data_IF_658501017476
#
_entry.id   IF_658501017476
#
_cell.length_a   1.000
_cell.length_b   1.000
_cell.length_c   1.000
_cell.angle_alpha   90.00
_cell.angle_beta   90.00
_cell.angle_gamma   90.00
#
_symmetry.space_group_name_H-M   'P 1'
#
loop_
_entity.id
_entity.type
_entity.pdbx_description
1 polymer ?
#
# COMPACT_ATOMS: atom_id res chain seq x y z
N UNK A 1 23.43 -15.72 18.49
CA UNK A 1 25.03 -16.13 19.07
C UNK A 1 25.68 -14.36 19.28
N UNK A 2 26.03 -13.97 20.65
CA UNK A 2 26.67 -12.51 20.68
C UNK A 2 28.17 -12.87 20.26
N UNK A 3 28.63 -12.14 19.27
CA UNK A 3 29.77 -12.08 19.12
C UNK A 3 30.42 -11.07 20.44
N UNK A 4 30.94 -11.34 21.38
CA UNK A 4 31.72 -10.70 22.45
C UNK A 4 32.91 -10.17 21.72
N UNK A 5 33.59 -8.69 21.94
CA UNK A 5 35.11 -8.07 22.33
C UNK A 5 35.96 -8.25 21.05
N UNK A 6 35.81 -6.85 20.67
CA UNK A 6 37.18 -7.06 19.80
C UNK A 6 37.07 -4.85 20.60
N UNK A 7 37.97 -5.19 21.01
CA UNK A 7 38.61 -3.58 21.24
C UNK A 7 38.90 -2.84 20.62
N UNK A 8 38.44 -1.61 20.48
CA UNK A 8 39.02 -0.65 19.32
C UNK A 8 40.49 -0.19 19.19
N UNK A 9 41.08 -0.93 19.61
CA UNK A 9 42.83 -0.72 19.85
C UNK A 9 43.28 -1.93 19.49
N UNK A 10 42.79 -3.16 19.29
CA UNK A 10 42.84 -4.18 18.34
C UNK A 10 42.78 -3.96 16.83
N UNK A 11 41.77 -3.61 16.63
CA UNK A 11 41.52 -3.14 15.47
C UNK A 11 42.81 -2.06 14.77
N UNK A 12 43.10 -1.33 14.77
CA UNK A 12 44.12 -0.57 14.79
C UNK A 12 45.49 -0.65 14.74
N UNK A 13 46.40 -1.78 15.67
CA UNK A 13 46.50 -2.61 15.06
C UNK A 13 47.14 -3.55 14.32
N UNK A 14 46.26 -4.19 13.88
CA UNK A 14 45.95 -4.87 12.77
C UNK A 14 46.48 -4.30 11.27
N UNK A 15 46.42 -3.24 11.71
CA UNK A 15 46.24 -2.21 10.10
C UNK A 15 47.59 -1.49 10.23
N UNK A 16 48.77 -1.99 11.21
CA UNK A 16 49.82 -1.30 10.98
C UNK A 16 50.84 -2.21 10.24
N UNK A 17 50.55 -3.71 9.99
CA UNK A 17 51.76 -4.64 9.56
C UNK A 17 51.67 -4.80 8.16
N UNK A 18 50.25 -4.17 7.83
CA UNK A 18 50.05 -4.69 6.06
C UNK A 18 50.39 -4.03 5.16
N UNK A 19 50.70 -2.41 5.58
CA UNK A 19 51.16 -0.91 4.62
C UNK A 19 52.70 -1.72 4.00
N UNK A 20 52.77 -2.42 3.02
CA UNK A 20 53.41 -2.04 1.86
C UNK A 20 53.33 -2.68 0.49
N UNK A 21 52.67 -2.45 -0.45
CA UNK A 21 52.38 -3.16 -1.70
C UNK A 21 52.15 -1.76 -2.73
N UNK A 22 53.15 -1.66 -3.63
CA UNK A 22 53.12 -0.60 -4.60
C UNK A 22 51.86 -1.69 -5.78
N UNK A 23 51.44 -0.74 -7.22
CA UNK A 23 50.69 -1.14 -7.89
C UNK A 23 50.00 -0.06 -8.74
N UNK A 24 50.36 0.37 -9.63
CA UNK A 24 49.87 1.19 -10.97
C UNK A 24 48.76 0.17 -11.53
N UNK A 25 47.61 0.83 -11.99
CA UNK A 25 46.81 -0.14 -12.78
C UNK A 25 45.53 0.70 -13.31
N UNK A 26 46.62 1.56 -14.69
CA UNK A 26 45.92 2.14 -15.18
C UNK A 26 44.01 2.15 -15.67
N UNK A 27 43.07 3.27 -15.43
CA UNK A 27 42.06 3.16 -16.42
C UNK A 27 41.60 2.59 -17.91
N UNK A 28 40.22 1.95 -17.89
CA UNK A 28 39.91 2.27 -18.90
C UNK A 28 38.14 1.90 -18.69
N UNK A 29 37.65 3.39 -19.49
CA UNK A 29 36.58 3.72 -19.31
C UNK A 29 35.63 2.96 -20.69
N UNK A 30 34.77 2.17 -20.37
CA UNK A 30 33.59 1.82 -21.51
C UNK A 30 31.99 2.40 -20.50
N UNK A 31 32.03 3.44 -21.66
CA UNK A 31 30.29 3.37 -21.43
C UNK A 31 29.89 2.57 -22.36
N UNK A 32 28.63 1.83 -21.65
CA UNK A 32 27.73 1.06 -22.43
C UNK A 32 26.46 1.49 -21.52
N UNK A 33 25.64 2.06 -21.87
CA UNK A 33 24.25 2.23 -21.72
C UNK A 33 23.12 1.02 -22.01
N UNK A 34 23.28 0.07 -21.04
CA UNK A 34 21.90 -0.80 -21.01
C UNK A 34 22.01 -0.53 -19.42
N UNK A 35 20.05 -1.34 -19.11
CA UNK A 35 19.94 -1.29 -17.89
C UNK A 35 20.09 -2.05 -17.06
N UNK A 36 21.73 -2.07 -16.51
CA UNK A 36 22.04 -3.16 -15.70
C UNK A 36 21.23 -3.38 -14.59
N UNK A 37 20.89 -4.72 -14.19
CA UNK A 37 20.28 -4.78 -12.98
C UNK A 37 21.61 -5.05 -12.37
N UNK A 38 21.01 -4.40 -10.30
CA UNK A 38 21.95 -4.64 -9.80
C UNK A 38 21.96 -6.49 -8.70
N UNK A 39 23.26 -6.90 -9.29
CA UNK A 39 23.34 -8.56 -8.92
C UNK A 39 23.39 -8.36 -6.63
N UNK A 40 23.15 -9.38 -6.49
CA UNK A 40 23.16 -9.33 -5.28
C UNK A 40 24.80 -9.03 -4.29
N UNK A 41 25.01 -8.31 -3.34
CA UNK A 41 26.54 -8.22 -2.94
C UNK A 41 27.10 -9.30 -2.26
N UNK A 42 27.96 -9.46 -1.86
CA UNK A 42 28.82 -10.68 -1.48
C UNK A 42 29.33 -9.82 -0.20
N UNK A 43 29.97 -10.14 1.07
CA UNK A 43 30.31 -9.76 2.58
C UNK A 43 31.44 -8.46 2.09
N UNK A 44 32.62 -8.61 1.30
CA UNK A 44 33.16 -7.70 0.69
C UNK A 44 32.61 -6.24 0.50
N UNK A 45 31.19 -6.76 -0.20
CA UNK A 45 30.58 -5.25 -0.97
C UNK A 45 30.15 -4.46 0.42
N UNK A 46 29.43 -5.12 1.14
CA UNK A 46 28.71 -5.05 2.45
C UNK A 46 29.88 -4.06 3.28
N UNK A 47 30.93 -4.83 3.68
CA UNK A 47 31.96 -4.16 4.55
C UNK A 47 32.55 -2.94 3.54
N UNK A 48 32.91 -2.65 2.63
CA UNK A 48 33.00 -1.34 1.84
C UNK A 48 32.03 -0.19 2.10
N UNK A 49 30.84 -0.25 1.90
CA UNK A 49 30.01 0.35 2.32
C UNK A 49 29.44 0.60 4.05
N UNK A 50 29.88 -0.65 4.51
CA UNK A 50 29.48 0.07 6.16
C UNK A 50 30.52 1.02 5.96
N UNK A 51 32.41 0.79 6.20
CA UNK A 51 33.19 1.45 6.35
C UNK A 51 33.38 3.09 5.51
N UNK A 52 32.29 3.42 4.63
CA UNK A 52 32.24 4.38 3.51
C UNK A 52 31.05 5.17 4.80
N UNK A 53 30.25 4.67 5.24
CA UNK A 53 29.47 5.41 6.24
C UNK A 53 30.54 5.71 7.54
N UNK A 54 31.02 4.72 8.32
CA UNK A 54 31.50 4.85 9.31
C UNK A 54 33.12 5.16 9.36
N UNK A 55 33.74 5.82 8.03
CA UNK A 55 34.72 7.12 8.17
C UNK A 55 34.66 7.90 8.38
N UNK A 56 33.68 8.61 7.56
CA UNK A 56 32.55 9.62 7.14
C UNK A 56 31.89 10.17 8.19
N UNK A 57 32.50 11.14 8.85
CA UNK A 57 31.62 11.22 10.72
C UNK A 57 30.78 12.51 10.02
N UNK A 58 30.71 13.14 9.51
CA UNK A 58 29.39 14.21 8.41
C UNK A 58 28.79 13.28 7.91
N UNK A 59 28.70 12.45 7.07
CA UNK A 59 28.13 11.71 6.79
C UNK A 59 27.07 10.71 7.90
N UNK A 60 27.98 10.40 8.67
CA UNK A 60 27.35 9.58 9.66
C UNK A 60 26.63 10.32 10.92
N UNK A 61 26.63 12.07 10.95
CA UNK A 61 26.25 12.80 11.37
C UNK A 61 24.40 13.21 10.97
N UNK A 62 24.78 13.70 9.65
CA UNK A 62 23.82 13.36 8.93
C UNK A 62 22.64 12.43 8.85
N UNK A 63 22.98 11.16 8.99
CA UNK A 63 22.49 9.76 9.30
C UNK A 63 21.65 9.89 10.74
N UNK A 64 23.00 9.72 11.52
CA UNK A 64 22.15 10.08 12.87
C UNK A 64 21.43 11.19 13.19
N UNK A 65 21.12 12.30 13.22
CA UNK A 65 20.26 13.15 12.65
C UNK A 65 19.39 13.19 12.23
N UNK A 66 18.96 12.52 11.10
CA UNK A 66 17.74 12.09 10.33
C UNK A 66 16.95 10.97 10.79
N UNK A 67 17.58 9.84 11.42
CA UNK A 67 17.05 8.75 11.45
C UNK A 67 16.58 8.02 13.01
N UNK A 68 17.55 9.06 13.48
CA UNK A 68 17.73 8.63 15.47
C UNK A 68 18.76 7.64 15.59
N UNK A 69 18.93 6.82 14.66
CA UNK A 69 20.16 5.59 14.82
C UNK A 69 21.49 5.90 14.83
N UNK A 70 21.98 5.34 16.37
CA UNK A 70 23.48 5.34 16.92
C UNK A 70 24.15 4.14 15.83
N UNK A 71 25.44 4.81 16.84
CA UNK A 71 27.01 3.87 16.16
C UNK A 71 26.81 2.56 16.44
N UNK A 72 26.11 2.50 17.40
CA UNK A 72 25.87 0.98 17.76
C UNK A 72 25.30 0.12 16.66
N UNK A 73 23.96 0.66 16.64
CA UNK A 73 23.04 0.04 15.83
C UNK A 73 23.42 0.07 14.19
N UNK A 74 24.15 1.55 13.90
CA UNK A 74 24.34 1.11 12.50
C UNK A 74 25.98 0.13 12.59
N UNK A 75 26.39 -0.10 13.69
CA UNK A 75 27.59 -1.26 13.22
C UNK A 75 26.85 -2.66 13.56
N UNK A 76 26.03 -2.77 14.50
CA UNK A 76 25.45 -4.49 14.64
C UNK A 76 24.63 -4.45 13.34
N UNK A 77 23.62 -3.45 12.29
CA UNK A 77 22.93 -4.48 11.64
C UNK A 77 23.79 -3.82 10.40
N UNK A 78 25.46 -3.33 10.10
CA UNK A 78 26.00 -3.42 9.23
C UNK A 78 25.28 -2.16 8.18
N UNK A 79 25.15 -1.21 8.69
CA UNK A 79 24.29 -0.13 7.86
C UNK A 79 25.35 0.73 7.04
N UNK A 80 25.38 0.84 5.88
CA UNK A 80 26.39 1.61 4.90
C UNK A 80 25.62 3.07 4.23
N UNK A 81 26.67 3.23 3.26
CA UNK A 81 26.76 4.45 2.78
C UNK A 81 27.15 4.09 1.31
N UNK A 82 26.47 4.46 0.18
CA UNK A 82 26.86 4.36 -1.58
C UNK A 82 27.13 5.63 -1.80
N UNK A 83 28.09 5.84 -2.08
CA UNK A 83 28.09 7.49 -2.99
C UNK A 83 28.53 7.85 -3.57
N UNK A 84 28.04 6.32 -4.84
CA UNK A 84 27.73 6.65 -6.00
C UNK A 84 26.25 6.97 -5.98
N UNK A 85 25.43 6.05 -5.71
CA UNK A 85 24.42 6.03 -5.33
C UNK A 85 23.54 7.22 -4.49
N UNK A 86 24.74 8.05 -4.08
CA UNK A 86 23.95 9.02 -2.62
C UNK A 86 23.02 8.29 -1.67
N UNK A 87 23.35 7.01 -1.61
CA UNK A 87 21.69 6.55 -0.40
C UNK A 87 22.73 5.81 0.96
N UNK A 88 22.01 5.92 2.02
CA UNK A 88 22.39 4.82 2.57
C UNK A 88 21.79 3.63 2.38
N UNK A 89 22.52 2.49 2.83
CA UNK A 89 22.37 1.19 2.76
C UNK A 89 22.20 0.31 3.54
N UNK A 90 21.01 -0.90 3.42
CA UNK A 90 20.68 -1.46 4.15
C UNK A 90 21.05 -2.99 3.70
N UNK A 91 21.95 -3.90 4.40
CA UNK A 91 22.31 -5.23 3.96
C UNK A 91 21.72 -6.21 4.34
N UNK A 92 20.55 -7.03 3.89
CA UNK A 92 19.28 -7.93 4.07
C UNK A 92 19.59 -9.12 3.44
N UNK A 93 19.89 -9.96 4.54
CA UNK A 93 20.93 -11.37 3.78
C UNK A 93 19.75 -11.92 3.08
N UNK A 94 20.35 -12.84 2.34
CA UNK A 94 19.53 -13.22 1.61
C UNK A 94 20.18 -15.04 1.60
N UNK A 95 19.39 -16.17 0.40
CA UNK A 95 19.76 -17.49 0.51
C UNK A 95 21.29 -17.43 -0.07
N UNK A 96 21.70 -18.20 0.32
CA UNK A 96 23.25 -18.68 -0.12
C UNK A 96 24.62 -17.84 0.30
N UNK A 97 23.76 -17.22 1.76
CA UNK A 97 24.85 -16.24 2.23
C UNK A 97 25.40 -15.13 1.68
N UNK A 98 24.67 -14.50 0.60
CA UNK A 98 24.59 -12.93 0.22
C UNK A 98 23.72 -12.29 0.22
N UNK A 99 23.70 -10.91 0.09
CA UNK A 99 23.15 -9.54 0.60
C UNK A 99 22.17 -9.07 -0.47
N UNK A 100 20.97 -8.68 -0.64
CA UNK A 100 20.35 -7.64 -0.66
C UNK A 100 20.92 -6.25 -0.08
N UNK A 101 21.92 -5.36 -0.83
CA UNK A 101 21.95 -4.42 0.09
C UNK A 101 20.82 -3.22 -0.73
N UNK A 102 20.20 -3.15 0.15
CA UNK A 102 18.69 -2.09 -0.13
C UNK A 102 19.21 -0.82 0.23
N UNK A 103 19.40 0.04 -0.83
CA UNK A 103 19.77 1.71 -0.97
C UNK A 103 18.10 2.31 -0.70
N UNK A 104 17.80 2.83 0.17
CA UNK A 104 17.28 3.48 0.70
C UNK A 104 16.26 4.87 0.15
N UNK A 105 15.31 4.25 -0.41
CA UNK A 105 14.54 5.38 -0.83
C UNK A 105 14.99 5.34 -2.30
N UNK A 106 15.93 4.37 -2.69
CA UNK A 106 16.03 4.28 -4.15
C UNK A 106 15.73 2.63 -4.75
N UNK A 107 16.84 2.12 -5.42
CA UNK A 107 16.59 0.44 -5.42
C UNK A 107 17.51 -0.33 -4.66
N UNK A 108 16.76 -1.33 -4.85
CA UNK A 108 17.42 -3.03 -4.64
C UNK A 108 17.93 -3.87 -5.27
N UNK A 109 18.64 -4.82 -4.98
CA UNK A 109 19.09 -5.76 -6.15
C UNK A 109 18.47 -6.54 -6.72
N UNK A 110 18.36 -6.50 -7.65
CA UNK A 110 17.59 -7.75 -8.85
C UNK A 110 17.38 -9.46 -8.02
N UNK A 111 16.24 -9.75 -8.42
CA UNK A 111 16.25 -10.94 -8.14
C UNK A 111 16.22 -11.34 -6.10
N UNK A 112 16.62 -10.25 -5.23
CA UNK A 112 16.31 -10.52 -4.39
C UNK A 112 14.81 -10.35 -3.70
N UNK A 113 15.12 -11.60 -2.98
CA UNK A 113 13.76 -11.94 -2.01
C UNK A 113 13.57 -10.73 -0.78
N UNK A 114 11.98 -10.51 -0.98
CA UNK A 114 11.53 -10.12 0.34
C UNK A 114 11.12 -10.35 1.00
N UNK A 115 11.78 -9.70 2.27
CA UNK A 115 11.78 -11.04 3.64
C UNK A 115 11.16 -9.76 5.01
N UNK A 116 10.58 -10.60 6.44
CA UNK A 116 10.65 -9.74 7.20
C UNK A 116 11.94 -9.39 7.95
N UNK A 117 12.12 -7.86 8.03
CA UNK A 117 13.76 -7.50 8.71
C UNK A 117 13.48 -6.58 10.02
N UNK A 118 14.60 -6.14 10.94
CA UNK A 118 15.07 -7.75 10.98
C UNK A 118 15.07 -8.65 11.01
N UNK A 119 15.65 -9.46 10.73
CA UNK A 119 15.22 -11.31 11.15
C UNK A 119 15.39 -11.58 12.76
N UNK A 120 15.94 -10.86 12.89
CA UNK A 120 16.45 -10.95 14.68
C UNK A 120 15.35 -10.77 15.30
N UNK A 121 14.32 -10.50 15.14
CA UNK A 121 13.43 -9.56 15.94
C UNK A 121 12.38 -9.93 15.80
N UNK A 122 11.83 -11.38 14.67
CA UNK A 122 10.94 -11.48 14.16
C UNK A 122 9.78 -12.37 15.31
N UNK A 123 10.64 -13.10 16.07
CA UNK A 123 9.71 -13.61 17.20
C UNK A 123 9.34 -13.03 18.14
N UNK A 124 10.28 -11.87 18.88
CA UNK A 124 9.90 -11.27 19.52
C UNK A 124 8.74 -9.98 19.42
N UNK A 125 9.23 -9.83 17.78
CA UNK A 125 8.23 -8.69 17.24
C UNK A 125 6.35 -8.50 17.93
N UNK A 126 6.10 -7.14 18.16
CA UNK A 126 5.08 -6.68 18.63
C UNK A 126 4.10 -5.59 17.35
N UNK A 127 5.46 -4.48 16.64
CA UNK A 127 5.22 -3.60 16.20
C UNK A 127 5.90 -4.28 14.47
N UNK A 128 5.06 -3.62 13.83
CA UNK A 128 4.89 -3.87 12.47
C UNK A 128 5.27 -2.05 11.49
N UNK A 129 6.34 -2.11 11.09
CA UNK A 129 6.48 -0.52 10.52
C UNK A 129 7.13 -0.15 8.68
N UNK A 130 5.99 0.45 8.51
CA UNK A 130 6.97 0.89 7.23
C UNK A 130 7.64 0.31 6.71
N UNK A 131 9.27 0.92 7.21
CA UNK A 131 10.34 0.89 6.35
C UNK A 131 11.52 0.10 7.90
N UNK A 132 12.73 -0.04 7.07
CA UNK A 132 13.67 -0.62 7.65
C UNK A 132 13.99 -0.10 9.12
N UNK A 133 14.34 1.57 8.66
CA UNK A 133 15.37 2.20 9.70
C UNK A 133 14.40 2.28 11.01
N UNK A 134 12.86 2.37 10.58
CA UNK A 134 12.00 2.46 11.51
C UNK A 134 12.03 1.64 12.91
N UNK A 135 11.78 0.22 11.72
CA UNK A 135 12.09 -0.94 13.15
C UNK A 135 13.01 -1.00 13.73
N UNK A 136 14.65 -0.34 12.94
CA UNK A 136 15.80 -0.73 13.72
C UNK A 136 15.87 0.34 14.74
N UNK A 137 14.84 1.91 14.59
CA UNK A 137 14.89 2.62 15.60
C UNK A 137 14.04 2.31 16.89
N UNK A 138 13.18 1.53 16.76
CA UNK A 138 12.19 0.68 17.68
C UNK A 138 12.98 -0.13 18.19
N UNK A 139 13.53 -1.03 17.67
CA UNK A 139 14.94 -2.36 18.25
C UNK A 139 16.21 -1.49 18.86
N UNK A 140 16.37 -0.49 18.41
CA UNK A 140 17.60 0.06 19.30
C UNK A 140 16.75 0.99 20.43
N UNK A 141 15.41 1.21 20.72
CA UNK A 141 14.61 1.42 22.14
C UNK A 141 14.33 0.15 23.05
N UNK A 142 14.25 -1.15 22.56
CA UNK A 142 14.05 -2.28 23.02
C UNK A 142 12.30 -2.31 22.65
N UNK A 143 12.47 -1.85 21.73
CA UNK A 143 10.78 -2.10 20.97
C UNK A 143 10.59 -3.49 20.28
N UNK A 144 10.50 -4.42 20.48
CA UNK A 144 10.98 -5.78 19.24
C UNK A 144 9.58 -5.00 17.60
N UNK A 145 10.16 -4.86 16.68
CA UNK A 145 9.52 -4.42 15.80
C UNK A 145 10.46 -4.96 14.19
N UNK A 146 9.40 -5.24 13.29
CA UNK A 146 9.99 -5.53 12.15
C UNK A 146 9.16 -4.87 10.74
N UNK A 147 9.77 -4.69 10.05
CA UNK A 147 9.45 -4.40 8.71
C UNK A 147 9.36 -5.03 7.39
N UNK A 148 8.30 -4.89 6.52
CA UNK A 148 8.48 -6.15 5.06
C UNK A 148 9.93 -5.19 3.88
N UNK A 149 10.69 -5.90 3.54
CA UNK A 149 11.76 -5.29 2.66
C UNK A 149 10.91 -5.23 1.36
N UNK A 150 9.94 -5.25 0.79
CA UNK A 150 9.28 -4.83 -0.41
C UNK A 150 8.45 -3.24 -0.19
N UNK A 151 8.35 -2.55 0.67
CA UNK A 151 7.74 -1.16 1.22
C UNK A 151 6.17 -1.39 1.61
N UNK A 152 5.36 -0.43 1.46
CA UNK A 152 4.02 -0.42 2.37
C UNK A 152 3.20 -1.52 1.75
N UNK A 153 3.08 -1.51 0.48
CA UNK A 153 2.43 -2.16 -0.87
C UNK A 153 2.67 -3.71 -0.79
N UNK A 154 3.70 -4.29 0.08
CA UNK A 154 4.02 -5.85 0.16
C UNK A 154 3.73 -5.98 1.44
N UNK A 155 3.00 -7.62 1.32
CA UNK A 155 2.89 -8.37 2.46
C UNK A 155 2.96 -9.68 1.80
N UNK A 156 3.63 -10.57 2.28
CA UNK A 156 3.26 -12.08 2.29
C UNK A 156 2.73 -13.09 3.38
N UNK A 157 1.63 -13.58 2.75
CA UNK A 157 0.90 -14.50 3.96
C UNK A 157 1.77 -14.98 4.81
N UNK A 158 3.21 -15.68 4.47
CA UNK A 158 3.88 -16.80 5.16
C UNK A 158 4.39 -16.09 6.21
N UNK A 159 4.45 -14.45 6.03
CA UNK A 159 4.93 -13.69 7.54
C UNK A 159 4.10 -13.38 8.43
N UNK A 160 2.56 -13.76 8.18
CA UNK A 160 1.49 -13.50 8.91
C UNK A 160 1.37 -14.48 10.36
N UNK A 161 1.94 -15.81 10.37
CA UNK A 161 2.40 -16.92 10.70
C UNK A 161 3.20 -16.26 12.08
N UNK A 162 4.01 -15.87 11.79
CA UNK A 162 5.32 -15.26 12.60
C UNK A 162 4.34 -14.10 14.09
N UNK A 163 3.45 -14.02 13.71
CA UNK A 163 2.01 -12.86 14.37
C UNK A 163 1.34 -13.86 15.11
N UNK A 164 1.39 -15.24 15.32
CA UNK A 164 0.08 -16.12 15.85
C UNK A 164 -0.15 -15.67 16.70
N UNK A 165 -1.07 -15.33 17.35
CA UNK A 165 -1.33 -14.95 18.75
C UNK A 165 -1.08 -13.90 19.60
N UNK A 166 -0.77 -12.97 18.93
CA UNK A 166 0.17 -12.30 19.38
C UNK A 166 -0.82 -10.75 19.45
N UNK A 167 -0.19 -9.60 20.34
CA UNK A 167 -1.18 -8.51 20.42
C UNK A 167 -0.22 -7.34 19.61
N UNK A 168 -0.83 -7.27 18.06
CA UNK A 168 -0.10 -6.49 17.00
C UNK A 168 -0.21 -5.06 17.12
N UNK A 169 0.40 -4.22 16.38
CA UNK A 169 0.62 -2.78 16.19
C UNK A 169 0.74 -2.50 15.03
N UNK A 170 0.60 -2.41 14.41
CA UNK A 170 0.80 -1.44 13.19
C UNK A 170 1.12 -0.24 13.09
N UNK A 171 2.45 0.19 13.04
CA UNK A 171 2.77 1.66 13.05
C UNK A 171 3.53 2.14 11.94
N UNK A 172 2.27 2.25 10.67
CA UNK A 172 2.73 2.65 9.59
C UNK A 172 2.53 4.10 9.30
N UNK A 173 2.85 4.59 8.25
CA UNK A 173 3.02 6.17 7.79
C UNK A 173 1.76 6.85 7.67
N UNK A 174 1.36 8.17 8.37
CA UNK A 174 0.25 8.45 7.83
C UNK A 174 -0.06 8.66 6.36
N UNK A 175 0.20 8.59 5.27
CA UNK A 175 -0.05 9.15 4.22
C UNK A 175 -1.09 8.21 3.24
N UNK A 176 -1.30 8.56 2.52
CA UNK A 176 -2.36 7.19 1.51
C UNK A 176 -1.52 5.42 1.38
N UNK A 177 -0.21 5.50 1.05
CA UNK A 177 0.20 3.98 1.11
C UNK A 177 0.02 3.74 2.16
N UNK A 178 1.13 4.19 3.15
CA UNK A 178 0.80 3.91 4.34
C UNK A 178 -0.58 3.11 5.29
N UNK A 179 -1.75 3.80 4.75
CA UNK A 179 -3.00 3.23 5.16
C UNK A 179 -3.69 2.25 4.48
N UNK A 180 -3.07 1.99 3.19
CA UNK A 180 -3.46 1.28 2.36
C UNK A 180 -2.83 -0.07 2.92
N UNK A 181 -1.45 -0.10 3.14
CA UNK A 181 -0.09 -0.93 3.59
C UNK A 181 -1.02 -1.26 5.16
N UNK A 182 -1.23 -0.75 5.82
CA UNK A 182 -2.21 -0.91 7.20
C UNK A 182 -3.17 -1.76 7.11
N UNK A 183 -4.58 -1.86 6.15
CA UNK A 183 -5.54 -2.40 5.89
C UNK A 183 -5.21 -3.66 5.09
N UNK A 184 -3.68 -3.89 4.56
CA UNK A 184 -3.34 -5.15 3.94
C UNK A 184 -2.81 -6.12 5.08
N UNK A 185 -1.85 -5.08 5.99
CA UNK A 185 -1.43 -5.88 7.38
C UNK A 185 -2.53 -6.40 8.00
N UNK A 186 -3.41 -6.01 8.18
CA UNK A 186 -4.67 -6.23 9.05
C UNK A 186 -5.63 -7.09 8.39
N UNK A 187 -5.74 -7.18 7.22
CA UNK A 187 -6.62 -8.09 7.01
C UNK A 187 -5.63 -9.60 6.69
N UNK A 188 -4.55 -9.35 6.23
CA UNK A 188 -3.36 -10.53 6.05
C UNK A 188 -3.16 -11.33 7.69
N UNK A 189 -3.81 -10.48 9.13
CA UNK A 189 -3.30 -10.91 9.99
C UNK A 189 -4.58 -11.55 11.16
N UNK A 190 -5.62 -11.11 10.41
CA UNK A 190 -7.34 -11.47 10.87
C UNK A 190 -7.52 -12.63 10.58
N UNK A 191 -7.61 -13.42 12.27
CA UNK A 191 -7.57 -14.69 12.49
C UNK A 191 -6.66 -15.24 12.80
N UNK A 192 -5.51 -14.24 13.05
CA UNK A 192 -3.65 -15.39 13.04
C UNK A 192 -3.65 -14.27 14.55
N UNK A 193 -3.26 -12.94 14.01
CA UNK A 193 -3.02 -12.14 15.72
C UNK A 193 -4.25 -12.02 16.57
N UNK A 194 -3.68 -12.55 17.95
CA UNK A 194 -4.86 -12.12 19.05
C UNK A 194 -5.40 -10.81 18.81
N UNK A 195 -4.86 -9.69 18.60
CA UNK A 195 -5.40 -8.36 18.33
C UNK A 195 -4.28 -7.81 17.35
N UNK A 196 -5.07 -6.72 16.60
CA UNK A 196 -4.41 -5.67 15.58
C UNK A 196 -5.20 -4.32 15.74
N UNK A 197 -4.01 -3.99 15.76
CA UNK A 197 -4.08 -1.78 16.17
C UNK A 197 -3.55 -0.55 15.25
N UNK A 198 -3.29 0.04 15.24
CA UNK A 198 -2.66 1.12 14.80
C UNK A 198 -2.53 2.07 15.41
N UNK A 199 -1.38 2.82 15.35
CA UNK A 199 -1.08 4.42 15.84
C UNK A 199 -2.17 5.03 15.80
N UNK A 200 -2.49 6.15 16.10
CA UNK A 200 -2.88 7.36 15.82
C UNK A 200 -1.52 8.44 15.74
N UNK A 201 -1.27 8.85 15.47
CA UNK A 201 -0.11 10.31 14.94
C UNK A 201 -0.20 11.18 15.32
N UNK A 202 0.18 12.03 16.02
CA UNK A 202 -0.10 13.32 16.30
C UNK A 202 -0.07 14.29 14.63
N UNK A 203 -1.29 14.94 14.78
CA UNK A 203 -1.26 15.53 13.16
C UNK A 203 -0.28 17.16 13.13
N UNK A 204 0.35 17.36 13.86
CA UNK A 204 1.53 18.32 13.89
C UNK A 204 2.88 17.61 13.50
N UNK A 205 2.65 16.39 13.58
CA UNK A 205 4.12 15.51 12.92
C UNK A 205 4.11 16.39 11.33
N UNK A 206 5.42 16.46 11.10
CA UNK A 206 5.40 16.51 9.54
C UNK A 206 5.29 15.27 8.53
N UNK A 207 5.86 14.34 8.73
CA UNK A 207 5.34 12.82 7.87
C UNK A 207 5.03 12.04 8.90
N UNK A 208 4.21 12.42 10.24
CA UNK A 208 3.82 11.51 10.71
C UNK A 208 4.09 10.21 10.77
N UNK A 209 5.40 9.57 11.09
CA UNK A 209 5.92 8.33 11.73
C UNK A 209 6.63 8.15 13.04
N UNK A 210 7.39 7.08 12.83
CA UNK A 210 8.29 6.80 13.74
C UNK A 210 9.16 7.46 14.32
N UNK A 211 10.14 7.93 12.75
CA UNK A 211 11.34 8.60 12.72
C UNK A 211 11.03 10.00 13.14
N UNK A 212 10.07 10.47 12.89
CA UNK A 212 9.63 12.15 13.10
C UNK A 212 9.40 12.31 15.04
N UNK A 213 8.71 11.37 14.91
CA UNK A 213 7.79 11.25 16.54
C UNK A 213 9.09 10.95 17.33
N UNK A 214 10.66 10.34 17.44
CA UNK A 214 11.38 10.47 18.05
C UNK A 214 12.69 11.46 17.94
N UNK A 215 12.48 11.74 16.78
CA UNK A 215 13.55 12.53 16.18
C UNK A 215 13.40 14.25 16.40
N UNK A 216 12.05 14.51 16.02
CA UNK A 216 11.61 15.89 15.21
C UNK A 216 11.06 16.45 17.03
N UNK A 217 10.11 15.44 17.72
CA UNK A 217 9.40 15.70 18.77
C UNK A 217 9.97 15.36 20.19
N UNK A 218 11.19 14.41 19.87
CA UNK A 218 12.48 14.26 21.20
C UNK A 218 11.77 13.25 22.06
N UNK A 219 10.76 12.54 21.69
CA UNK A 219 10.19 11.89 22.17
C UNK A 219 11.17 10.46 23.12
N UNK A 220 10.44 9.79 24.21
CA UNK A 220 10.70 8.80 24.41
C UNK A 220 10.70 7.39 24.70
N UNK A 221 11.10 6.38 24.60
CA UNK A 221 10.66 4.75 24.43
C UNK A 221 9.39 4.86 25.44
N UNK A 222 9.38 5.60 26.57
CA UNK A 222 7.79 5.82 27.81
C UNK A 222 6.64 6.17 26.64
N UNK A 223 6.95 7.28 25.98
CA UNK A 223 5.84 8.06 25.50
C UNK A 223 5.21 7.32 24.61
N UNK A 224 6.15 6.41 23.15
CA UNK A 224 6.08 5.49 22.66
C UNK A 224 4.98 3.88 23.00
N UNK A 225 5.49 3.41 24.55
CA UNK A 225 4.29 2.58 25.14
C UNK A 225 3.20 3.06 25.47
N UNK A 226 3.08 4.52 25.95
CA UNK A 226 1.62 5.17 25.97
C UNK A 226 0.92 4.98 24.95
N UNK A 227 1.28 5.50 23.75
CA UNK A 227 0.90 5.64 22.32
C UNK A 227 0.50 4.07 21.75
N UNK A 228 1.30 2.95 21.87
CA UNK A 228 0.78 1.67 22.00
C UNK A 228 -0.48 1.28 23.00
N UNK A 229 -0.53 1.46 24.10
CA UNK A 229 -1.74 1.33 24.89
C UNK A 229 -2.90 1.85 24.35
N UNK A 230 -2.40 2.72 24.31
CA UNK A 230 -3.52 3.90 23.43
C UNK A 230 -4.11 3.82 21.90
N UNK A 231 -3.22 2.51 21.84
CA UNK A 231 -3.67 2.48 19.66
C UNK A 231 -4.85 1.87 19.79
N UNK A 232 -5.90 2.29 18.50
CA UNK A 232 -6.81 2.02 18.20
C UNK A 232 -6.89 0.75 17.67
N UNK A 233 -8.32 0.23 17.33
CA UNK A 233 -8.53 -1.09 16.97
C UNK A 233 -8.64 -1.16 15.33
N UNK A 234 -8.02 -1.40 14.37
CA UNK A 234 -8.07 -1.64 12.80
C UNK A 234 -9.50 -2.00 12.52
N UNK A 235 -10.16 -1.36 12.21
CA UNK A 235 -11.16 -1.72 11.58
C UNK A 235 -11.57 -2.47 10.53
N UNK A 236 -10.63 -3.76 10.31
CA UNK A 236 -11.14 -4.16 9.14
C UNK A 236 -12.82 -4.28 8.53
N UNK A 237 -13.21 -3.43 7.85
CA UNK A 237 -14.60 -3.79 7.05
C UNK A 237 -14.02 -5.06 6.34
N UNK A 238 -15.15 -5.84 6.66
CA UNK A 238 -15.50 -7.23 6.16
C UNK A 238 -16.01 -6.73 4.60
N UNK A 239 -15.42 -6.99 3.49
CA UNK A 239 -15.77 -6.62 2.13
C UNK A 239 -17.16 -6.69 2.21
N UNK A 240 -18.64 -7.04 2.03
CA UNK A 240 -19.82 -8.07 2.10
C UNK A 240 -19.53 -9.50 1.69
N UNK A 241 -19.65 -10.30 2.49
CA UNK A 241 -20.13 -11.66 1.39
C UNK A 241 -20.62 -11.45 0.20
N UNK A 242 -19.34 -11.63 -0.58
CA UNK A 242 -20.10 -11.47 -2.54
C UNK A 242 -21.33 -12.86 -2.29
N UNK A 243 -22.33 -11.80 -2.48
CA UNK A 243 -23.93 -12.55 -2.48
C UNK A 243 -24.45 -12.50 -3.71
N UNK A 244 -24.02 -13.30 -5.06
CA UNK A 244 -24.88 -13.50 -6.12
C UNK A 244 -25.76 -12.77 -6.11
N UNK A 245 -26.97 -12.49 -5.30
CA UNK A 245 -28.60 -11.54 -5.28
C UNK A 245 -27.80 -9.77 -5.03
N UNK A 246 -26.85 -9.45 -4.87
CA UNK A 246 -26.34 -8.17 -4.54
C UNK A 246 -25.82 -7.62 -6.15
N UNK A 247 -25.54 -8.05 -7.13
CA UNK A 247 -25.37 -8.04 -8.20
C UNK A 247 -26.67 -7.51 -9.21
N UNK A 248 -26.94 -6.42 -9.83
CA UNK A 248 -28.06 -5.99 -10.79
C UNK A 248 -28.25 -7.66 -11.92
N UNK A 249 -27.28 -8.22 -12.07
CA UNK A 249 -27.36 -9.27 -13.06
C UNK A 249 -26.90 -10.52 -12.09
N UNK A 250 -27.48 -11.88 -12.66
CA UNK A 250 -27.91 -13.41 -12.82
C UNK A 250 -26.18 -13.75 -13.54
N UNK A 251 -25.68 -14.61 -12.88
CA UNK A 251 -24.82 -15.74 -13.95
C UNK A 251 -25.34 -16.84 -13.30
N UNK A 252 -25.49 -17.87 -14.20
CA UNK A 252 -25.62 -19.30 -13.88
C UNK A 252 -24.73 -20.08 -15.13
N UNK A 253 -24.77 -21.70 -14.38
CA UNK A 253 -24.18 -22.54 -14.92
C UNK A 253 -25.24 -23.45 -15.35
N UNK A 254 -26.10 -23.56 -16.97
CA UNK A 254 -26.95 -24.41 -17.05
C UNK A 254 -26.11 -25.79 -17.49
N UNK A 255 -26.71 -26.45 -16.73
CA UNK A 255 -26.60 -27.62 -17.28
C UNK A 255 -27.39 -28.06 -18.41
N UNK A 256 -26.90 -27.55 -19.74
CA UNK A 256 -28.01 -27.63 -20.96
C UNK A 256 -26.92 -27.27 -22.23
N UNK A 257 -26.04 -28.47 -22.02
CA UNK A 257 -24.60 -28.25 -23.03
C UNK A 257 -23.27 -27.69 -22.85
N UNK A 258 -22.25 -28.21 -23.57
CA UNK A 258 -21.32 -28.20 -23.09
C UNK A 258 -20.38 -26.78 -22.61
N UNK A 259 -21.11 -25.85 -22.73
CA UNK A 259 -20.32 -24.42 -22.67
C UNK A 259 -21.46 -23.47 -21.40
N UNK A 260 -20.80 -22.89 -20.40
CA UNK A 260 -21.30 -22.24 -19.57
C UNK A 260 -21.61 -20.77 -20.29
N UNK A 261 -22.81 -19.99 -20.26
CA UNK A 261 -23.20 -18.67 -21.09
C UNK A 261 -23.32 -17.36 -19.33
N UNK A 262 -22.56 -16.16 -20.28
CA UNK A 262 -22.98 -15.45 -19.16
C UNK A 262 -23.77 -15.06 -19.37
N UNK A 263 -24.85 -14.67 -18.58
CA UNK A 263 -26.59 -14.04 -18.86
C UNK A 263 -26.45 -12.93 -18.17
N UNK A 264 -27.69 -11.43 -18.13
CA UNK A 264 -27.47 -10.76 -17.56
C UNK A 264 -29.00 -10.48 -17.43
N UNK A 265 -29.38 -10.19 -16.01
CA UNK A 265 -31.02 -9.64 -15.78
C UNK A 265 -31.17 -8.46 -15.92
N UNK A 266 -31.37 -7.70 -17.25
CA UNK A 266 -31.44 -5.98 -17.32
C UNK A 266 -32.75 -5.66 -16.49
N UNK A 267 -33.50 -6.17 -16.06
CA UNK A 267 -34.63 -5.75 -15.59
C UNK A 267 -34.02 -5.57 -14.04
N UNK A 268 -33.31 -5.74 -13.11
CA UNK A 268 -32.44 -6.01 -11.68
C UNK A 268 -31.77 -4.47 -12.17
N UNK A 269 -30.95 -4.24 -13.78
CA UNK A 269 -30.31 -3.39 -14.14
C UNK A 269 -31.15 -1.60 -13.74
N UNK A 270 -31.85 -1.79 -14.24
CA UNK A 270 -33.06 -0.72 -14.00
C UNK A 270 -33.44 0.03 -11.94
N UNK A 271 -33.83 -1.45 -11.85
CA UNK A 271 -34.67 -1.09 -10.42
C UNK A 271 -33.18 -0.79 -9.58
N UNK A 272 -32.01 -0.81 -9.80
CA UNK A 272 -30.57 -1.00 -9.26
C UNK A 272 -30.25 0.55 -9.67
N UNK A 273 -30.31 1.45 -10.70
CA UNK A 273 -30.08 2.21 -11.03
C UNK A 273 -31.27 3.53 -10.85
N UNK A 274 -32.40 3.03 -10.53
CA UNK A 274 -33.38 3.81 -10.05
C UNK A 274 -33.31 4.18 -8.85
N UNK A 275 -32.97 2.75 -7.56
CA UNK A 275 -31.95 3.01 -6.02
C UNK A 275 -31.06 3.82 -6.25
N UNK A 276 -30.24 4.14 -7.08
CA UNK A 276 -29.07 4.76 -7.25
C UNK A 276 -29.03 6.13 -7.59
N UNK A 277 -30.42 6.45 -7.74
CA UNK A 277 -30.74 7.83 -8.26
C UNK A 277 -30.70 8.52 -9.47
N UNK A 278 -30.49 7.16 -10.52
CA UNK A 278 -30.96 7.81 -11.73
C UNK A 278 -32.35 7.68 -12.19
N UNK A 279 -32.68 9.01 -12.53
CA UNK A 279 -34.13 9.22 -13.31
C UNK A 279 -34.06 10.04 -14.39
N UNK A 280 -35.00 10.20 -15.20
CA UNK A 280 -35.66 10.90 -16.45
C UNK A 280 -35.92 12.33 -15.73
N UNK A 281 -35.38 13.26 -16.26
CA UNK A 281 -35.63 14.57 -15.64
C UNK A 281 -36.58 15.60 -17.01
N UNK A 282 -37.69 15.71 -17.03
CA UNK A 282 -38.55 16.58 -17.33
C UNK A 282 -38.89 17.72 -17.17
N UNK A 283 -38.40 19.48 -17.42
CA UNK A 283 -38.79 20.88 -16.75
C UNK A 283 -39.77 21.56 -16.50
N UNK A 284 -41.08 20.99 -17.36
CA UNK A 284 -42.23 20.91 -16.77
C UNK A 284 -43.37 20.23 -17.64
N UNK A 285 -44.66 20.13 -17.20
CA UNK A 285 -45.56 19.13 -17.81
C UNK A 285 -45.98 19.56 -18.98
N UNK A 286 -45.18 20.30 -19.91
CA UNK A 286 -45.07 21.10 -21.09
C UNK A 286 -44.39 20.59 -22.19
N UNK A 287 -42.77 20.12 -21.39
CA UNK A 287 -42.39 20.28 -22.47
C UNK A 287 -41.41 18.49 -22.97
N UNK A 288 -41.77 18.38 -23.81
CA UNK A 288 -41.53 16.79 -24.59
C UNK A 288 -40.43 16.14 -24.51
N UNK A 289 -38.89 16.76 -24.47
CA UNK A 289 -37.94 16.25 -23.82
C UNK A 289 -37.29 16.08 -22.65
N UNK A 290 -36.87 14.76 -22.50
CA UNK A 290 -36.63 13.83 -21.42
C UNK A 290 -34.73 14.10 -21.18
N UNK A 291 -34.50 14.07 -20.36
CA UNK A 291 -33.04 13.92 -20.46
C UNK A 291 -32.72 12.92 -19.11
N UNK A 292 -31.60 12.12 -19.33
CA UNK A 292 -31.13 10.99 -17.62
C UNK A 292 -30.50 11.99 -17.33
N UNK A 293 -30.85 12.39 -16.01
CA UNK A 293 -29.71 12.63 -14.59
C UNK A 293 -29.85 11.36 -13.32
N UNK A 294 -28.81 12.11 -13.02
CA UNK A 294 -28.14 11.52 -11.53
C UNK A 294 -29.21 12.31 -10.00
N UNK A 295 -29.99 11.91 -9.40
CA UNK A 295 -30.10 12.93 -8.49
C UNK A 295 -29.66 12.68 -6.67
N UNK A 296 -28.91 12.83 -6.34
CA UNK A 296 -28.24 12.50 -5.03
C UNK A 296 -28.15 13.64 -3.98
N UNK A 297 -28.65 13.74 -2.99
CA UNK A 297 -28.32 15.06 -1.88
C UNK A 297 -28.65 15.86 -2.40
N UNK A 298 -30.24 15.99 -2.98
CA UNK A 298 -30.57 17.31 -3.56
C UNK A 298 -29.31 18.17 -5.04
N UNK A 299 -28.74 17.46 -5.68
CA UNK A 299 -27.95 17.68 -6.44
C UNK A 299 -28.05 16.72 -7.67
N UNK A 300 -28.61 17.63 -8.84
CA UNK A 300 -29.08 16.92 -10.35
C UNK A 300 -27.81 17.26 -11.48
N UNK A 301 -27.51 15.68 -11.88
CA UNK A 301 -26.59 16.23 -12.83
C UNK A 301 -27.00 15.34 -14.32
N UNK A 302 -26.84 16.16 -15.08
CA UNK A 302 -27.32 15.34 -16.34
C UNK A 302 -26.06 14.10 -16.80
N UNK A 303 -26.72 13.18 -17.19
CA UNK A 303 -26.12 12.04 -17.38
C UNK A 303 -26.16 11.47 -18.75
N UNK A 304 -24.39 11.27 -19.69
CA UNK A 304 -24.75 10.31 -20.87
C UNK A 304 -24.71 9.38 -20.56
N UNK A 305 -24.74 8.01 -21.59
CA UNK A 305 -24.46 6.41 -21.51
C UNK A 305 -23.09 6.44 -21.17
N UNK A 306 -21.60 7.14 -21.41
CA UNK A 306 -20.34 6.49 -20.82
C UNK A 306 -20.39 7.23 -19.37
N UNK A 307 -20.92 8.11 -19.26
CA UNK A 307 -21.74 8.07 -17.57
C UNK A 307 -21.91 6.80 -16.73
N UNK A 308 -23.44 6.37 -17.25
CA UNK A 308 -23.82 5.29 -16.95
C UNK A 308 -22.94 4.17 -16.96
N UNK A 309 -22.31 3.72 -18.16
CA UNK A 309 -21.55 2.73 -17.96
C UNK A 309 -20.05 2.85 -17.18
N UNK A 310 -19.84 3.98 -16.96
CA UNK A 310 -18.36 4.58 -15.81
C UNK A 310 -18.95 4.21 -14.69
N UNK A 311 -19.75 4.28 -14.23
CA UNK A 311 -21.10 4.19 -13.37
C UNK A 311 -21.02 2.90 -12.85
N UNK A 312 -21.23 2.01 -13.35
CA UNK A 312 -21.74 0.77 -13.05
C UNK A 312 -20.39 0.28 -13.30
N UNK A 313 -19.28 0.07 -13.81
CA UNK A 313 -18.14 -0.42 -13.96
C UNK A 313 -17.45 -0.32 -12.49
N UNK A 314 -17.42 1.31 -11.93
CA UNK A 314 -16.78 1.76 -10.85
C UNK A 314 -17.36 1.26 -9.69
N UNK A 315 -18.96 1.16 -9.39
CA UNK A 315 -19.42 0.80 -8.88
C UNK A 315 -19.90 -1.19 -8.33
N UNK A 316 -20.59 -1.93 -9.07
CA UNK A 316 -20.52 -2.72 -9.28
C UNK A 316 -18.98 -3.51 -10.00
N UNK A 317 -18.25 -3.45 -10.85
CA UNK A 317 -17.52 -4.20 -11.46
C UNK A 317 -15.93 -4.28 -10.86
N UNK A 318 -15.67 -3.06 -10.42
CA UNK A 318 -13.97 -2.70 -9.98
C UNK A 318 -14.24 -3.38 -8.71
N UNK A 319 -15.26 -3.32 -7.91
CA UNK A 319 -14.84 -4.38 -6.73
C UNK A 319 -14.80 -5.32 -6.85
N UNK A 320 -15.22 -5.90 -7.62
CA UNK A 320 -15.19 -7.75 -7.58
C UNK A 320 -13.78 -8.25 -8.00
N UNK A 321 -13.36 -9.92 -7.52
CA UNK A 321 -11.82 -10.06 -8.13
C UNK A 321 -11.22 -10.47 -9.24
N UNK A 322 -10.68 -10.51 -9.58
CA UNK A 322 -9.85 -10.69 -10.90
C UNK A 322 -10.33 -12.05 -11.18
N UNK A 323 -11.28 -12.90 -10.84
CA UNK A 323 -11.54 -14.27 -11.53
C UNK A 323 -13.04 -13.98 -10.89
N UNK A 324 -13.71 -14.35 -11.40
CA UNK A 324 -15.23 -14.41 -10.76
C UNK A 324 -15.75 -15.83 -10.69
N UNK A 325 -15.56 -17.23 -11.85
CA UNK A 325 -15.68 -18.09 -11.20
C UNK A 325 -14.71 -18.94 -12.07
N UNK A 326 -14.43 -20.26 -12.11
CA UNK A 326 -13.93 -21.14 -12.75
C UNK A 326 -13.93 -20.70 -14.08
N UNK A 327 -14.94 -20.27 -14.90
CA UNK A 327 -15.00 -20.43 -16.48
C UNK A 327 -15.39 -18.83 -16.89
N UNK A 328 -15.15 -17.72 -15.87
CA UNK A 328 -15.44 -16.34 -16.43
C UNK A 328 -14.31 -15.42 -15.70
N UNK A 329 -13.57 -14.47 -16.03
CA UNK A 329 -12.47 -13.19 -15.68
C UNK A 329 -13.85 -12.01 -15.30
N UNK A 330 -13.35 -11.56 -14.92
CA UNK A 330 -13.85 -10.69 -14.41
C UNK A 330 -13.69 -9.49 -16.01
N UNK A 331 -12.83 -9.90 -16.66
CA UNK A 331 -12.84 -8.74 -18.06
C UNK A 331 -13.90 -9.67 -18.94
N UNK A 332 -14.08 -10.93 -19.16
CA UNK A 332 -15.72 -11.13 -19.47
C UNK A 332 -16.61 -11.06 -19.38
N UNK A 333 -16.86 -10.69 -17.53
CA UNK A 333 -17.94 -10.11 -17.60
C UNK A 333 -18.31 -8.62 -17.67
N UNK A 334 -16.63 -7.60 -18.22
CA UNK A 334 -17.03 -6.52 -18.52
C UNK A 334 -17.40 -6.46 -20.24
N UNK A 335 -16.91 -7.17 -20.79
CA UNK A 335 -17.55 -7.28 -21.95
C UNK A 335 -18.63 -7.62 -22.42
N UNK A 336 -19.56 -8.98 -21.40
CA UNK A 336 -20.75 -8.93 -21.83
C UNK A 336 -22.04 -8.02 -20.96
N UNK A 337 -21.32 -6.97 -19.62
CA UNK A 337 -22.01 -5.72 -19.06
C UNK A 337 -22.20 -4.96 -20.18
N UNK A 338 -21.02 -4.41 -21.16
CA UNK A 338 -20.90 -3.39 -21.98
C UNK A 338 -22.19 -3.60 -23.08
N UNK A 339 -21.96 -4.98 -23.74
CA UNK A 339 -22.92 -5.47 -24.64
C UNK A 339 -24.42 -5.36 -24.19
N UNK A 340 -24.81 -5.88 -22.98
CA UNK A 340 -25.84 -5.45 -22.30
C UNK A 340 -26.77 -4.63 -22.09
N UNK A 341 -25.76 -3.55 -21.86
CA UNK A 341 -26.20 -1.75 -21.43
C UNK A 341 -26.44 -1.43 -23.36
N UNK A 342 -25.40 -1.69 -24.07
CA UNK A 342 -25.47 -1.33 -25.55
C UNK A 342 -27.05 -1.64 -26.01
N UNK A 343 -27.35 -2.54 -25.83
CA UNK A 343 -28.26 -4.20 -26.61
C UNK A 343 -29.40 -3.07 -25.59
N UNK A 344 -29.36 -3.05 -24.86
CA UNK A 344 -30.76 -2.23 -23.86
C UNK A 344 -30.92 -0.22 -24.13
N UNK A 345 -29.51 0.04 -24.78
CA UNK A 345 -30.15 1.15 -24.97
C UNK A 345 -30.86 1.41 -25.98
N UNK A 346 -30.49 0.29 -27.16
CA UNK A 346 -30.81 -0.03 -28.73
C UNK A 346 -32.64 -0.45 -28.40
N UNK A 347 -32.33 -1.00 -27.53
CA UNK A 347 -33.92 -1.34 -27.17
C UNK A 347 -34.72 -0.63 -26.52
N UNK A 348 -34.23 0.71 -26.12
CA UNK A 348 -35.23 2.06 -25.70
C UNK A 348 -35.28 1.60 -24.06
N UNK A 349 -34.39 0.76 -23.42
CA UNK A 349 -35.61 0.44 -22.16
C UNK A 349 -34.85 1.01 -21.30
N UNK A 350 -33.93 2.48 -21.37
CA UNK A 350 -34.09 3.49 -20.03
C UNK A 350 -35.24 4.03 -20.52
N UNK A 351 -35.97 4.27 -21.18
CA UNK A 351 -37.65 5.09 -20.78
C UNK A 351 -38.16 4.06 -19.65
N UNK A 352 -37.79 3.07 -19.04
CA UNK A 352 -38.74 2.62 -18.09
C UNK A 352 -38.07 3.65 -16.77
N UNK A 353 -37.10 4.05 -16.63
CA UNK A 353 -36.47 4.74 -15.62
C UNK A 353 -37.26 5.93 -15.04
N UNK A 354 -37.87 6.57 -13.92
CA UNK A 354 -38.76 7.00 -13.60
C UNK A 354 -38.87 8.63 -13.80
N UNK A 355 -39.69 9.10 -14.23
CA UNK A 355 -39.87 10.42 -14.97
C UNK A 355 -40.29 11.61 -13.30
N UNK A 356 -39.24 12.42 -13.53
CA UNK A 356 -39.37 13.50 -12.42
C UNK A 356 -40.03 14.34 -12.55
N UNK A 357 -40.62 15.07 -12.61
CA UNK A 357 -40.91 16.87 -12.99
C UNK A 357 -40.56 17.55 -11.98
N UNK A 358 -39.93 18.42 -12.86
CA UNK A 358 -39.52 20.16 -12.08
C UNK A 358 -40.37 20.79 -12.28
N UNK A 359 -41.18 21.74 -11.64
CA UNK A 359 -41.73 22.90 -11.86
C UNK A 359 -40.59 24.35 -11.15
N UNK A 360 -40.58 24.86 -11.71
CA UNK A 360 -40.22 26.31 -11.60
C UNK A 360 -41.20 27.46 -10.83
N UNK A 361 -40.69 27.39 -9.43
CA UNK A 361 -41.65 27.92 -8.48
C UNK A 361 -41.12 28.90 -8.17
N UNK A 362 -40.38 29.88 -8.74
CA UNK A 362 -40.02 31.19 -8.66
C UNK A 362 -38.42 31.90 -9.21
N UNK A 363 -37.90 32.67 -9.75
CA UNK A 363 -36.61 32.94 -9.92
C UNK A 363 -36.57 34.55 -9.10
N UNK A 364 -35.93 34.31 -8.03
CA UNK A 364 -35.18 35.19 -7.15
C UNK A 364 -33.76 35.60 -7.68
N UNK A 365 -33.48 36.81 -7.73
CA UNK A 365 -32.21 37.71 -8.02
C UNK A 365 -30.86 36.36 -8.04
N UNK A 366 -30.95 35.66 -6.80
CA UNK A 366 -29.53 34.80 -7.27
C UNK A 366 -29.80 32.90 -6.80
N UNK A 367 -30.94 32.66 -6.73
CA UNK A 367 -31.08 30.99 -6.60
C UNK A 367 -32.52 30.94 -7.57
N UNK A 368 -32.73 29.33 -8.10
CA UNK A 368 -33.74 28.72 -8.87
C UNK A 368 -34.21 27.92 -7.76
N UNK A 369 -35.54 28.21 -7.47
CA UNK A 369 -35.67 27.12 -6.55
C UNK A 369 -37.00 26.30 -7.56
N UNK A 370 -36.61 24.57 -7.01
CA UNK A 370 -37.28 23.89 -7.70
C UNK A 370 -37.99 23.10 -6.34
N UNK A 371 -39.31 22.58 -7.22
CA UNK A 371 -40.42 21.98 -6.69
C UNK A 371 -40.24 20.54 -6.72
N UNK A 372 -40.12 19.23 -6.42
CA UNK A 372 -40.27 17.87 -6.74
C UNK A 372 -42.07 17.85 -6.32
N UNK A 373 -42.56 17.45 -7.23
CA UNK A 373 -43.17 16.32 -6.99
C UNK A 373 -43.45 14.98 -6.64
#
# INVERSE_FOLDING_TARGET
MRLKGLSLKDAMETLKVNGNGNGNGKNKKNKENGGKTIPLSDNEDVQRLHMALLNNVNVFNVFKNKYGISIDTATDYRIGYDDVAKAYAIPILQKDGLFNVKRHKKFQASGAETVLYPTSAIEEAKVITEGEFKALLLNQLGIPAVSGTGGAGTWKNEWSECFRGKDVIVAYDMDKAGKEGTLKVAKALSGIAASIKTIVWDMHLPNKDVTDYFVSLNKTRKDFLEMMTNAVDIVIESKPEFNQTSLPFCFWEEEAGNTPKLKINTSNLILQLEKDGFKKLRLSARDLQKIVVKIKENLIKEVDLSTIRNYVFTTYLDTLPGRISHSFSKDDLRKKLIDGINTYVELGKLDALPVVTIIFSERQKRYIIFLFQ
#
